data_IF_873308535685
#
_entry.id   IF_873308535685
#
_cell.length_a   1.000
_cell.length_b   1.000
_cell.length_c   1.000
_cell.angle_alpha   90.00
_cell.angle_beta   90.00
_cell.angle_gamma   90.00
#
_symmetry.space_group_name_H-M   'P 1'
#
loop_
_entity.id
_entity.type
_entity.pdbx_description
1 polymer ?
#
# COMPACT_ATOMS: atom_id res chain seq x y z
N UNK A 1 -21.76 1.11 29.45
CA UNK A 1 -21.36 1.48 27.84
C UNK A 1 -20.34 2.32 27.17
N UNK A 2 -19.93 3.57 28.32
CA UNK A 2 -18.43 4.39 28.09
C UNK A 2 -17.06 3.63 28.61
N UNK A 3 -17.33 2.40 29.63
CA UNK A 3 -16.23 1.85 30.22
C UNK A 3 -15.78 0.76 28.51
N UNK A 4 -16.54 0.50 28.03
CA UNK A 4 -16.45 -0.66 27.10
C UNK A 4 -15.66 0.24 25.68
N UNK A 5 -16.40 1.19 25.10
CA UNK A 5 -15.74 2.22 24.31
C UNK A 5 -13.90 2.66 24.96
N UNK A 6 -13.97 3.07 25.81
CA UNK A 6 -12.54 3.53 26.26
C UNK A 6 -11.72 2.48 26.29
N UNK A 7 -12.25 1.29 26.75
CA UNK A 7 -11.12 -0.35 26.22
C UNK A 7 -10.64 -0.45 25.12
N UNK A 8 -11.80 -0.55 24.16
CA UNK A 8 -11.65 -0.52 22.26
C UNK A 8 -10.51 0.44 21.97
N UNK A 9 -11.42 1.62 22.37
CA UNK A 9 -9.89 2.84 22.10
C UNK A 9 -8.47 2.57 22.44
N UNK A 10 -8.32 1.99 23.72
CA UNK A 10 -6.90 1.75 24.30
C UNK A 10 -6.19 0.71 23.86
N UNK A 11 -7.21 -0.36 22.97
CA UNK A 11 -6.77 -1.34 22.32
C UNK A 11 -6.12 -1.33 21.10
N UNK A 12 -7.21 0.18 20.38
CA UNK A 12 -6.60 0.50 19.08
C UNK A 12 -5.38 1.30 19.28
N UNK A 13 -5.06 1.86 20.44
CA UNK A 13 -3.89 2.91 20.34
C UNK A 13 -2.98 2.08 20.45
N UNK A 14 -2.96 1.04 21.13
CA UNK A 14 -1.68 -0.16 21.75
C UNK A 14 -1.28 -0.90 19.89
N UNK A 15 -2.08 -1.05 19.67
CA UNK A 15 -2.16 -1.25 17.86
C UNK A 15 -1.42 -0.99 17.48
N UNK A 16 -1.41 0.55 17.05
CA UNK A 16 -0.84 1.56 16.42
C UNK A 16 0.68 1.47 16.70
N UNK A 17 0.59 1.95 18.20
CA UNK A 17 2.36 1.77 18.83
C UNK A 17 3.12 0.87 18.75
N UNK A 18 2.51 -0.24 18.80
CA UNK A 18 3.19 -2.10 18.39
C UNK A 18 3.77 -1.68 17.20
N UNK A 19 2.92 -1.86 16.00
CA UNK A 19 2.96 -1.57 14.64
C UNK A 19 3.99 -0.58 14.05
N UNK A 20 4.37 0.85 14.82
CA UNK A 20 5.30 1.90 14.53
C UNK A 20 6.31 1.52 15.04
N UNK A 21 6.18 1.04 16.61
CA UNK A 21 7.79 0.60 17.00
C UNK A 21 8.40 -1.22 16.36
N UNK A 22 7.28 -1.82 15.43
CA UNK A 22 7.52 -2.86 14.70
C UNK A 22 8.44 -1.98 13.22
N UNK A 23 7.85 -1.31 12.60
CA UNK A 23 7.91 -0.78 11.80
C UNK A 23 9.20 -0.29 11.89
N UNK A 24 9.62 0.25 12.71
CA UNK A 24 11.24 1.47 13.11
C UNK A 24 12.60 0.27 13.70
N UNK A 25 11.38 -0.88 14.35
CA UNK A 25 12.84 -2.57 14.52
C UNK A 25 13.02 -2.87 13.30
N UNK A 26 12.19 -3.23 12.09
CA UNK A 26 12.26 -3.56 11.10
C UNK A 26 13.42 -2.97 10.12
N UNK A 27 13.46 -1.31 10.34
CA UNK A 27 13.67 -0.32 9.40
C UNK A 27 15.48 -0.53 9.80
N UNK A 28 15.53 -0.39 11.27
CA UNK A 28 16.91 -0.61 11.84
C UNK A 28 17.53 -2.12 11.61
N UNK A 29 17.07 -3.16 11.08
CA UNK A 29 17.08 -4.34 11.00
C UNK A 29 17.65 -4.58 9.51
N UNK A 30 16.64 -3.46 8.48
CA UNK A 30 16.88 -3.44 7.06
C UNK A 30 18.15 -3.06 6.54
N UNK A 31 18.56 -1.59 7.04
CA UNK A 31 19.39 -0.96 6.57
C UNK A 31 20.65 -1.74 6.77
N UNK A 32 21.05 -2.45 7.73
CA UNK A 32 22.39 -2.62 7.96
C UNK A 32 22.26 -4.35 6.39
N UNK A 33 21.58 -5.03 6.15
CA UNK A 33 20.93 -5.89 5.45
C UNK A 33 21.08 -5.56 4.15
N UNK A 34 20.51 -4.53 3.60
CA UNK A 34 20.84 -3.63 2.20
C UNK A 34 22.02 -3.31 2.28
N UNK A 35 22.66 -2.15 2.96
CA UNK A 35 24.46 -2.23 2.46
C UNK A 35 25.03 -3.52 1.99
N UNK A 36 25.01 -4.24 3.26
CA UNK A 36 25.56 -5.85 2.89
C UNK A 36 25.45 -6.27 1.72
N UNK A 37 24.32 -6.24 1.04
CA UNK A 37 23.42 -6.54 -0.23
C UNK A 37 23.76 -5.91 -1.76
N UNK A 38 24.24 -4.61 -0.81
CA UNK A 38 24.49 -3.48 -2.34
C UNK A 38 23.04 -3.22 -2.90
N UNK A 39 22.20 -3.35 -2.42
CA UNK A 39 20.51 -2.39 -2.64
C UNK A 39 20.30 -1.09 -2.57
N UNK A 40 21.39 -0.04 -3.41
CA UNK A 40 21.48 1.07 -3.34
C UNK A 40 21.59 1.65 -5.25
N UNK A 41 20.49 2.27 -4.85
CA UNK A 41 19.98 2.83 -6.36
C UNK A 41 21.12 3.85 -6.72
N UNK A 42 21.47 3.83 -7.89
CA UNK A 42 22.42 4.51 -8.34
C UNK A 42 22.06 6.23 -8.93
N UNK A 43 22.75 7.19 -8.73
CA UNK A 43 22.37 8.34 -9.36
C UNK A 43 21.93 8.28 -10.72
N UNK A 44 20.88 9.29 -11.28
CA UNK A 44 20.44 9.16 -12.38
C UNK A 44 20.42 10.77 -12.82
N UNK A 45 19.61 10.80 -14.13
CA UNK A 45 19.63 12.31 -14.15
C UNK A 45 18.12 12.90 -13.46
N UNK A 46 17.44 11.79 -13.06
CA UNK A 46 15.95 12.12 -12.75
C UNK A 46 16.02 12.18 -10.96
N UNK A 47 16.83 11.70 -10.32
CA UNK A 47 17.24 11.41 -8.66
C UNK A 47 17.90 12.97 -8.46
N UNK A 48 16.89 13.44 -7.12
CA UNK A 48 17.69 14.54 -6.63
C UNK A 48 18.85 14.00 -5.49
N UNK A 49 19.58 12.92 -5.69
CA UNK A 49 20.53 12.63 -5.03
C UNK A 49 21.86 12.53 -5.81
N UNK A 50 22.81 12.97 -4.77
CA UNK A 50 24.20 13.42 -5.02
C UNK A 50 24.99 12.18 -4.51
N UNK A 51 24.53 10.98 -3.86
CA UNK A 51 25.16 9.84 -3.55
C UNK A 51 24.18 8.95 -3.96
N UNK A 52 24.83 7.57 -4.06
CA UNK A 52 23.88 6.41 -3.68
C UNK A 52 22.67 6.30 -2.51
N UNK A 53 21.74 5.90 -2.73
CA UNK A 53 20.64 5.89 -1.78
C UNK A 53 20.23 4.20 -1.46
N UNK A 54 19.96 3.55 -0.29
CA UNK A 54 19.27 2.35 0.05
C UNK A 54 17.80 2.18 -0.82
N UNK A 55 17.71 1.46 -1.61
CA UNK A 55 16.36 1.07 -2.16
C UNK A 55 15.84 -0.45 -1.29
N UNK A 56 14.42 -0.57 -1.97
CA UNK A 56 13.70 -1.53 -1.60
C UNK A 56 12.99 -1.20 -0.19
N UNK A 57 13.47 -0.28 0.62
CA UNK A 57 12.86 -0.06 2.36
C UNK A 57 11.15 -0.07 1.74
N UNK A 58 10.31 0.08 1.25
CA UNK A 58 8.75 -0.23 1.19
C UNK A 58 8.27 -1.90 1.55
N UNK A 59 9.24 -2.83 1.28
CA UNK A 59 9.05 -3.88 1.57
C UNK A 59 8.87 -4.05 3.12
N UNK A 60 9.07 -3.19 4.00
CA UNK A 60 8.66 -3.50 5.43
C UNK A 60 7.62 -2.88 5.34
N UNK A 61 6.73 -1.86 4.84
CA UNK A 61 4.91 -2.47 5.12
C UNK A 61 4.63 -3.75 4.29
N UNK A 62 4.91 -4.16 3.42
CA UNK A 62 4.74 -5.21 2.71
C UNK A 62 4.53 -6.51 3.58
N UNK A 63 5.79 -6.56 4.73
CA UNK A 63 5.40 -7.13 5.85
C UNK A 63 4.44 -7.30 7.29
N UNK A 64 5.02 -5.71 7.24
CA UNK A 64 4.00 -5.50 8.65
C UNK A 64 2.32 -5.85 7.89
N UNK A 65 2.05 -5.20 6.53
CA UNK A 65 0.96 -5.57 6.39
C UNK A 65 0.01 -7.28 5.80
N UNK A 66 1.24 -7.89 5.66
CA UNK A 66 0.97 -9.15 5.73
C UNK A 66 0.54 -10.06 7.39
N UNK A 67 1.48 -9.37 8.51
CA UNK A 67 1.55 -9.81 9.89
C UNK A 67 0.02 -8.96 10.02
N UNK A 68 -0.70 -7.96 9.88
CA UNK A 68 -1.93 -7.48 9.92
C UNK A 68 -2.89 -8.43 8.98
N UNK A 69 -3.00 -8.58 8.28
CA UNK A 69 -3.23 -9.27 7.73
C UNK A 69 -4.11 -10.96 8.05
N UNK A 70 -2.95 -11.45 8.41
CA UNK A 70 -2.59 -12.73 9.53
C UNK A 70 -3.43 -12.40 10.68
N UNK A 71 -2.81 -11.72 11.65
CA UNK A 71 -3.60 -11.22 12.73
C UNK A 71 -5.54 -11.24 12.35
N UNK A 72 -5.67 -10.14 11.06
CA UNK A 72 -7.37 -10.12 11.21
C UNK A 72 -7.86 -11.65 10.67
N UNK A 73 -7.34 -12.35 9.82
CA UNK A 73 -7.99 -13.44 9.28
C UNK A 73 -8.05 -14.35 10.89
N UNK A 74 -7.20 -14.29 11.52
CA UNK A 74 -7.80 -14.88 13.25
C UNK A 74 -8.81 -14.50 13.65
N UNK A 75 -9.33 -13.01 13.66
CA UNK A 75 -10.31 -12.90 14.16
C UNK A 75 -11.72 -12.31 13.36
N UNK A 76 -11.22 -12.60 12.37
CA UNK A 76 -12.66 -12.48 11.29
C UNK A 76 -12.62 -13.10 9.98
N UNK A 77 -12.21 -14.91 10.27
CA UNK A 77 -12.17 -15.56 9.05
C UNK A 77 -13.09 -15.39 7.64
N UNK A 78 -14.41 -15.47 8.06
CA UNK A 78 -15.91 -15.28 7.66
C UNK A 78 -15.47 -13.99 6.67
N UNK A 79 -15.39 -13.02 6.82
CA UNK A 79 -15.38 -11.68 6.09
C UNK A 79 -13.61 -11.42 5.73
N UNK A 80 -12.98 -11.96 5.80
CA UNK A 80 -11.67 -11.93 5.09
C UNK A 80 -11.51 -11.34 3.80
N UNK A 81 -10.89 -10.10 3.64
CA UNK A 81 -10.90 -9.30 2.08
C UNK A 81 -9.92 -10.11 1.39
N UNK A 82 -10.06 -11.28 0.80
CA UNK A 82 -9.36 -12.12 -0.06
C UNK A 82 -8.49 -11.46 -1.27
N UNK A 83 -9.88 -11.26 -2.08
CA UNK A 83 -8.89 -10.49 -3.08
C UNK A 83 -8.29 -8.88 -2.92
N UNK A 84 -8.78 -8.25 -1.77
CA UNK A 84 -7.80 -6.76 -1.39
C UNK A 84 -6.28 -7.28 -1.08
N UNK A 85 -6.37 -8.31 -0.14
CA UNK A 85 -5.37 -8.50 0.01
C UNK A 85 -4.29 -9.18 -0.93
N UNK A 86 -4.47 -10.16 -1.67
CA UNK A 86 -4.06 -10.72 -2.93
C UNK A 86 -3.32 -9.64 -3.88
N UNK A 87 -4.70 -8.66 -3.98
CA UNK A 87 -3.66 -7.60 -5.15
C UNK A 87 -3.01 -7.26 -4.48
N UNK A 88 -3.02 -6.62 -3.19
CA UNK A 88 -1.64 -5.76 -1.99
C UNK A 88 -0.56 -6.20 -2.25
N UNK A 89 -0.69 -7.49 -2.24
CA UNK A 89 0.68 -8.40 -2.07
C UNK A 89 1.15 -8.95 -3.37
N UNK A 90 0.64 -9.00 -4.22
CA UNK A 90 1.34 -8.88 -6.19
C UNK A 90 1.46 -7.42 -6.20
N UNK A 91 0.94 -6.51 -5.11
CA UNK A 91 1.68 -4.87 -6.45
C UNK A 91 3.27 -4.44 -5.12
N UNK A 92 3.05 -5.00 -4.18
CA UNK A 92 4.17 -4.93 -2.96
C UNK A 92 5.41 -5.84 -3.76
N UNK A 93 5.38 -7.25 -4.22
CA UNK A 93 5.98 -7.84 -4.90
C UNK A 93 6.74 -7.71 -6.01
N UNK A 94 5.64 -6.93 -6.64
CA UNK A 94 6.12 -6.43 -7.77
C UNK A 94 6.97 -5.01 -7.56
N UNK A 95 6.34 -3.96 -6.65
CA UNK A 95 7.04 -3.12 -6.40
C UNK A 95 8.95 -3.19 -5.90
N UNK A 96 8.85 -4.26 -5.05
CA UNK A 96 10.01 -4.24 -4.46
C UNK A 96 10.75 -4.97 -5.65
N UNK A 97 10.67 -5.75 -6.76
CA UNK A 97 11.44 -6.45 -7.35
C UNK A 97 12.07 -5.56 -8.32
N UNK A 98 11.18 -4.10 -8.74
CA UNK A 98 10.98 -3.19 -9.58
C UNK A 98 12.20 -2.32 -8.81
N UNK A 99 12.18 -2.50 -7.31
CA UNK A 99 13.28 -1.58 -6.82
C UNK A 99 14.58 -2.09 -7.20
N UNK A 100 14.82 -3.83 -6.96
CA UNK A 100 15.94 -4.12 -6.91
C UNK A 100 16.41 -4.06 -8.54
N UNK A 101 15.26 -4.88 -9.78
CA UNK A 101 16.28 -5.31 -11.11
C UNK A 101 15.05 -4.14 -11.73
N UNK A 102 15.45 -3.84 -12.88
CA UNK A 102 14.35 -3.02 -13.50
C UNK A 102 13.56 -3.99 -14.47
N UNK A 103 11.97 -3.62 -14.03
CA UNK A 103 11.05 -4.47 -14.13
C UNK A 103 10.62 -3.72 -15.39
N UNK A 104 10.23 -4.43 -16.94
CA UNK A 104 9.67 -4.04 -17.87
C UNK A 104 7.98 -3.64 -17.89
N UNK A 105 8.23 -2.38 -18.21
CA UNK A 105 7.31 -1.64 -17.77
C UNK A 105 5.99 -2.41 -17.79
N UNK A 106 5.27 -3.18 -19.49
CA UNK A 106 4.45 -3.76 -19.34
C UNK A 106 4.10 -5.03 -18.54
N UNK A 107 5.09 -5.83 -17.75
CA UNK A 107 4.54 -6.78 -16.65
C UNK A 107 4.04 -5.48 -15.85
N UNK A 108 4.95 -4.80 -14.89
CA UNK A 108 4.17 -3.71 -14.10
C UNK A 108 2.65 -2.99 -14.01
N UNK A 109 2.87 -2.98 -15.26
CA UNK A 109 1.08 -2.04 -15.91
C UNK A 109 0.33 -3.58 -15.61
N UNK A 110 0.36 -4.84 -16.20
CA UNK A 110 -0.50 -5.58 -16.08
C UNK A 110 -0.29 -6.68 -15.02
N UNK A 111 0.19 -6.50 -13.97
CA UNK A 111 -0.02 -6.99 -12.43
C UNK A 111 -0.84 -5.15 -11.91
N UNK A 112 -0.51 -4.42 -12.35
CA UNK A 112 -1.01 -2.97 -11.54
C UNK A 112 -2.48 -3.43 -12.20
N UNK A 113 -2.88 -3.71 -13.19
CA UNK A 113 -4.58 -3.68 -13.77
C UNK A 113 -4.99 -5.20 -13.03
N UNK A 114 -4.50 -6.19 -12.70
CA UNK A 114 -4.83 -7.20 -12.72
C UNK A 114 -5.13 -6.64 -11.15
N UNK A 115 -4.34 -6.42 -10.26
CA UNK A 115 -4.43 -5.87 -8.46
C UNK A 115 -5.65 -5.29 -8.34
N UNK A 116 -5.39 -3.86 -9.21
CA UNK A 116 -6.96 -2.96 -9.34
C UNK A 116 -8.28 -3.90 -9.59
N UNK A 117 -8.60 -4.27 -10.78
CA UNK A 117 -9.32 -5.64 -10.99
C UNK A 117 -10.16 -5.96 -9.95
N UNK A 118 -8.76 -7.00 -9.03
CA UNK A 118 -9.19 -7.49 -7.82
C UNK A 118 -9.99 -6.91 -6.87
N UNK A 119 -9.23 -5.55 -6.47
CA UNK A 119 -9.57 -4.47 -5.50
C UNK A 119 -11.02 -4.31 -5.57
N UNK A 120 -11.62 -3.86 -6.60
CA UNK A 120 -12.52 -3.43 -7.16
C UNK A 120 -13.88 -4.49 -7.42
N UNK A 121 -13.19 -5.61 -7.31
CA UNK A 121 -14.45 -6.61 -7.22
C UNK A 121 -14.48 -6.96 -5.72
N UNK A 122 -13.51 -7.06 -5.04
CA UNK A 122 -13.63 -6.86 -3.69
C UNK A 122 -14.86 -5.79 -3.08
N UNK A 123 -14.50 -4.69 -3.67
CA UNK A 123 -15.56 -3.43 -3.21
C UNK A 123 -16.96 -3.96 -3.22
N UNK A 124 -17.03 -4.60 -4.25
CA UNK A 124 -18.43 -4.75 -5.51
C UNK A 124 -18.94 -5.83 -4.54
N UNK A 125 -17.80 -6.83 -3.75
CA UNK A 125 -18.79 -8.25 -2.54
C UNK A 125 -19.36 -7.10 -1.27
N UNK A 126 -18.50 -5.87 -0.75
CA UNK A 126 -18.60 -5.16 0.05
C UNK A 126 -19.45 -4.50 -0.11
N UNK A 127 -20.11 -4.35 -0.83
CA UNK A 127 -20.95 -2.98 -0.78
C UNK A 127 -22.06 -3.16 -2.34
N UNK A 128 -23.02 -4.46 -1.86
CA UNK A 128 -23.98 -4.94 -3.04
C UNK A 128 -24.66 -3.58 -3.49
N UNK A 129 -25.10 -2.68 -2.42
CA UNK A 129 -25.53 -1.59 -3.03
C UNK A 129 -25.42 -0.96 -4.87
N UNK A 130 -23.91 -1.08 -4.76
CA UNK A 130 -23.13 -1.09 -5.85
C UNK A 130 -23.75 -1.65 -7.36
N UNK A 131 -24.58 -2.80 -6.99
CA UNK A 131 -24.98 -3.56 -8.27
C UNK A 131 -26.56 -2.79 -8.37
N UNK A 132 -27.10 -2.25 -7.69
CA UNK A 132 -28.77 -1.78 -7.74
C UNK A 132 -28.31 -0.35 -8.69
N UNK A 133 -27.26 0.27 -8.99
CA UNK A 133 -27.23 1.32 -9.78
C UNK A 133 -27.62 0.92 -11.11
N UNK A 134 -27.45 1.78 -12.06
CA UNK A 134 -27.82 1.57 -13.55
C UNK A 134 -26.20 0.62 -14.46
N UNK A 135 -26.44 -0.32 -14.90
CA UNK A 135 -25.29 -0.48 -15.59
C UNK A 135 -24.06 0.21 -15.92
N UNK A 136 -24.40 1.38 -16.81
CA UNK A 136 -24.14 2.41 -17.68
C UNK A 136 -23.40 2.87 -16.83
N UNK A 137 -24.02 3.66 -15.68
CA UNK A 137 -23.22 3.93 -14.39
C UNK A 137 -21.73 3.29 -13.98
N UNK A 138 -22.55 2.30 -13.26
CA UNK A 138 -22.21 1.58 -12.57
C UNK A 138 -20.42 1.10 -13.32
N UNK A 139 -20.39 0.47 -14.84
CA UNK A 139 -19.04 0.05 -15.67
C UNK A 139 -18.36 1.31 -15.78
N UNK A 140 -19.17 2.65 -16.33
CA UNK A 140 -17.82 3.83 -16.06
C UNK A 140 -17.82 4.71 -15.08
N UNK A 141 -18.20 3.98 -13.99
CA UNK A 141 -17.80 4.43 -12.71
C UNK A 141 -16.31 3.22 -12.23
N UNK A 142 -16.60 2.16 -12.40
CA UNK A 142 -15.33 1.37 -12.81
C UNK A 142 -13.89 1.25 -13.46
N UNK A 143 -14.54 1.92 -14.65
CA UNK A 143 -13.61 2.05 -15.57
C UNK A 143 -12.96 3.35 -15.36
N UNK A 144 -13.48 4.52 -14.64
CA UNK A 144 -12.78 5.61 -14.28
C UNK A 144 -12.31 5.76 -13.08
N UNK A 145 -12.54 4.63 -12.05
CA UNK A 145 -11.74 4.37 -10.93
C UNK A 145 -10.49 3.65 -11.17
N UNK A 146 -10.70 2.99 -12.20
CA UNK A 146 -9.92 1.78 -12.80
C UNK A 146 -8.61 2.51 -13.39
N UNK A 147 -9.13 3.25 -14.16
CA UNK A 147 -7.95 4.11 -15.00
C UNK A 147 -6.89 5.44 -13.67
N UNK A 148 -7.63 5.98 -13.17
CA UNK A 148 -7.49 6.56 -12.26
C UNK A 148 -6.48 6.23 -11.05
N UNK A 149 -6.64 4.70 -11.10
CA UNK A 149 -6.23 4.56 -9.81
C UNK A 149 -4.73 3.50 -10.40
N UNK A 150 -4.90 3.07 -11.34
CA UNK A 150 -3.50 2.78 -12.53
C UNK A 150 -2.50 4.19 -12.75
N UNK A 151 -3.21 5.41 -13.32
CA UNK A 151 -2.65 6.23 -13.43
C UNK A 151 -1.91 6.72 -12.03
N UNK A 152 -2.35 6.85 -10.97
CA UNK A 152 -1.80 7.65 -9.63
C UNK A 152 -0.66 6.37 -9.22
N UNK A 153 -1.00 5.06 -8.91
CA UNK A 153 0.31 4.30 -9.03
C UNK A 153 1.45 4.71 -9.78
N UNK A 154 1.53 4.71 -11.14
CA UNK A 154 2.30 5.03 -12.01
C UNK A 154 3.00 6.74 -11.50
N UNK A 155 2.15 7.75 -11.57
CA UNK A 155 2.52 9.03 -10.98
C UNK A 155 3.34 8.85 -9.47
N UNK A 156 2.86 8.13 -8.37
CA UNK A 156 3.86 7.82 -7.26
C UNK A 156 4.71 7.00 -7.65
N UNK A 157 4.99 6.08 -8.18
CA UNK A 157 6.38 5.93 -9.00
C UNK A 157 7.42 6.89 -9.64
N UNK A 158 6.56 7.41 -10.47
CA UNK A 158 7.37 8.70 -10.76
C UNK A 158 7.80 9.88 -10.04
N UNK A 159 7.40 9.98 -9.24
CA UNK A 159 7.80 10.77 -8.01
C UNK A 159 8.59 10.58 -6.98
N UNK A 160 9.20 9.22 -6.85
CA UNK A 160 9.82 8.67 -5.95
C UNK A 160 11.43 9.16 -5.91
N UNK A 161 11.46 9.52 -7.22
CA UNK A 161 13.05 9.91 -7.48
C UNK A 161 13.40 11.44 -7.12
N UNK A 162 12.53 12.47 -5.96
CA UNK A 162 12.57 13.44 -5.41
C UNK A 162 12.60 13.15 -3.76
N UNK A 163 13.66 13.47 -3.21
CA UNK A 163 13.13 13.59 -1.71
C UNK A 163 12.45 14.22 -0.76
N UNK A 164 11.67 13.40 -0.28
CA UNK A 164 10.32 13.44 0.73
C UNK A 164 9.34 13.70 0.19
N UNK A 165 9.15 14.22 -1.61
CA UNK A 165 7.72 14.40 -2.03
C UNK A 165 6.74 13.38 -2.06
N UNK A 166 7.32 12.12 -2.45
CA UNK A 166 6.40 11.23 -1.92
C UNK A 166 5.81 10.94 -0.33
N UNK A 167 6.48 11.00 0.31
CA UNK A 167 6.08 11.35 1.62
C UNK A 167 5.09 12.29 2.46
N UNK A 168 5.42 13.43 1.29
CA UNK A 168 4.86 15.07 1.89
C UNK A 168 3.67 14.55 1.19
N UNK A 169 3.15 13.74 -0.13
CA UNK A 169 1.97 13.53 -0.72
C UNK A 169 1.02 12.81 0.24
N UNK A 170 1.55 11.47 0.35
CA UNK A 170 1.29 10.59 1.52
C UNK A 170 0.76 11.03 2.16
N UNK A 171 1.18 11.83 2.65
CA UNK A 171 0.54 12.67 4.14
C UNK A 171 -0.46 13.65 4.03
N UNK A 172 -0.60 14.21 2.72
CA UNK A 172 -1.32 15.04 2.15
C UNK A 172 -2.53 14.43 2.04
N UNK A 173 -2.66 13.16 1.71
CA UNK A 173 -3.79 12.47 1.83
C UNK A 173 -4.40 11.82 2.73
N UNK A 174 -3.88 10.80 3.78
CA UNK A 174 -3.39 10.30 4.89
C UNK A 174 -4.63 11.26 5.54
N UNK A 175 -3.75 12.36 5.89
CA UNK A 175 -4.51 12.84 6.94
C UNK A 175 -5.73 13.62 6.70
N UNK A 176 -6.15 14.26 5.84
CA UNK A 176 -7.79 14.71 5.68
C UNK A 176 -8.67 13.42 5.79
N UNK A 177 -8.32 12.10 5.09
CA UNK A 177 -9.05 10.49 5.30
C UNK A 177 -9.25 10.43 6.59
N UNK A 178 -8.20 10.37 7.32
CA UNK A 178 -8.45 10.21 8.68
C UNK A 178 -9.19 11.34 9.44
N UNK A 179 -9.52 12.70 9.22
CA UNK A 179 -10.17 13.20 9.58
C UNK A 179 -11.68 13.44 9.17
N UNK A 180 -11.80 12.74 8.26
CA UNK A 180 -13.08 12.50 7.77
C UNK A 180 -13.69 11.23 8.62
N UNK A 181 -13.12 10.48 8.65
CA UNK A 181 -13.31 9.39 9.48
C UNK A 181 -13.45 8.92 10.63
N UNK A 182 -13.36 10.15 11.16
CA UNK A 182 -13.68 10.25 13.00
C UNK A 182 -15.09 11.01 13.10
#
# INVERSE_FOLDING_TARGET
>A
MYICRSLVDVQKDMIYIFTLVLLLLMLQLYFPFARKRNMLAGVNHRSSHTKPVITGAGFIFFVSYVIYGVVLFYQSSDNFPWYFFIGLCMLSVVSFIDDLEEVWFLWRLLIQLVAMSLLLWQIQIDEPSLALMPSVVQWSAIVMCWGFSVGLLNMYNFMDGLNGMLGGLVLSTLIPLYLINE
#
